data_IF_027051080142
#
_entry.id   IF_027051080142
#
_cell.length_a   1.000
_cell.length_b   1.000
_cell.length_c   1.000
_cell.angle_alpha   90.00
_cell.angle_beta   90.00
_cell.angle_gamma   90.00
#
_symmetry.space_group_name_H-M   'P 1'
#
loop_
_entity.id
_entity.type
_entity.pdbx_description
1 polymer ?
#
# COMPACT_ATOMS: atom_id res chain seq x y z
N UNK A 1 -16.88 -28.10 6.25
CA UNK A 1 -16.99 -26.59 4.68
C UNK A 1 -18.01 -25.82 4.93
N UNK A 2 -18.00 -24.69 4.63
CA UNK A 2 -19.18 -23.52 4.87
C UNK A 2 -19.58 -23.57 3.30
N UNK A 3 -20.85 -23.18 2.64
CA UNK A 3 -21.61 -22.95 1.71
C UNK A 3 -21.84 -22.06 1.20
N UNK A 4 -21.57 -20.63 0.75
CA UNK A 4 -21.80 -19.61 0.16
C UNK A 4 -22.19 -18.83 -1.04
N UNK A 5 -23.02 -18.20 -1.48
CA UNK A 5 -23.11 -17.93 -2.87
C UNK A 5 -22.28 -16.36 -2.93
N UNK A 6 -21.45 -15.98 -3.61
CA UNK A 6 -20.74 -15.23 -3.55
C UNK A 6 -21.32 -14.34 -5.68
N UNK A 7 -21.98 -13.42 -5.87
CA UNK A 7 -22.84 -12.87 -6.82
C UNK A 7 -23.05 -13.95 -7.80
N UNK A 8 -24.13 -15.07 -7.12
CA UNK A 8 -24.70 -15.65 -8.16
C UNK A 8 -23.64 -17.03 -8.10
N UNK A 9 -22.28 -16.72 -7.93
CA UNK A 9 -21.31 -18.01 -7.83
C UNK A 9 -21.54 -19.09 -6.27
N UNK A 10 -21.43 -20.53 -6.49
CA UNK A 10 -21.54 -21.20 -5.11
C UNK A 10 -20.10 -20.92 -5.01
N UNK A 11 -19.90 -20.97 -3.37
CA UNK A 11 -18.16 -21.53 -2.79
C UNK A 11 -18.37 -22.44 -1.77
N UNK A 12 -17.87 -23.52 -1.94
CA UNK A 12 -17.10 -23.79 -0.57
C UNK A 12 -15.97 -23.32 0.24
N UNK A 13 -16.13 -23.75 0.78
CA UNK A 13 -15.21 -23.22 1.69
C UNK A 13 -14.42 -24.10 3.28
N UNK A 14 -13.42 -23.57 4.22
CA UNK A 14 -13.17 -23.95 5.55
C UNK A 14 -13.88 -22.74 6.51
N UNK A 15 -14.46 -23.25 7.46
CA UNK A 15 -15.19 -22.55 8.41
C UNK A 15 -14.07 -21.26 9.05
N UNK A 16 -14.21 -20.34 8.91
CA UNK A 16 -12.98 -19.07 9.87
C UNK A 16 -12.83 -18.66 8.08
N UNK A 17 -12.85 -18.61 7.03
CA UNK A 17 -12.45 -18.36 6.06
C UNK A 17 -13.28 -17.04 5.84
N UNK A 18 -12.44 -15.60 5.51
CA UNK A 18 -13.20 -14.46 5.60
C UNK A 18 -13.95 -14.34 4.29
N UNK A 19 -15.11 -13.22 3.84
CA UNK A 19 -15.44 -13.10 2.68
C UNK A 19 -14.83 -12.72 1.86
N UNK A 20 -13.45 -12.10 1.87
CA UNK A 20 -12.44 -11.69 0.89
C UNK A 20 -11.55 -13.19 0.07
N UNK A 21 -11.16 -14.00 1.23
CA UNK A 21 -10.91 -15.42 0.53
C UNK A 21 -11.81 -16.07 0.32
N UNK A 22 -12.67 -15.95 0.48
CA UNK A 22 -14.26 -16.72 -0.25
C UNK A 22 -14.48 -16.24 -1.93
N UNK A 23 -13.86 -15.36 -1.54
CA UNK A 23 -14.37 -14.55 -3.21
C UNK A 23 -13.07 -14.52 -4.05
N UNK A 24 -11.79 -14.65 -3.93
CA UNK A 24 -11.15 -14.66 -4.44
C UNK A 24 -10.99 -16.80 -4.93
N UNK A 25 -11.70 -17.80 -4.05
CA UNK A 25 -11.61 -19.16 -4.27
C UNK A 25 -12.72 -19.33 -5.85
N UNK A 26 -13.55 -18.29 -6.14
CA UNK A 26 -14.14 -18.12 -7.11
C UNK A 26 -13.88 -16.97 -7.79
N UNK A 27 -12.73 -16.37 -7.90
CA UNK A 27 -12.25 -15.41 -8.83
C UNK A 27 -13.01 -14.40 -9.11
N UNK A 28 -13.66 -14.09 -8.11
CA UNK A 28 -14.28 -12.97 -7.53
C UNK A 28 -13.02 -11.96 -7.24
N UNK A 29 -12.90 -10.57 -7.60
CA UNK A 29 -12.07 -9.76 -7.09
C UNK A 29 -12.91 -8.91 -6.15
N UNK A 30 -12.68 -8.29 -5.16
CA UNK A 30 -13.18 -7.59 -4.59
C UNK A 30 -11.83 -6.69 -3.92
N UNK A 31 -12.09 -5.06 -4.16
CA UNK A 31 -11.26 -4.32 -4.37
C UNK A 31 -10.85 -4.13 -3.07
N UNK A 32 -9.46 -3.62 -2.70
CA UNK A 32 -9.09 -3.33 -1.12
C UNK A 32 -8.21 -2.31 -1.12
N UNK A 33 -7.40 -1.82 -0.06
CA UNK A 33 -6.45 -0.48 -0.26
C UNK A 33 -5.70 -1.29 1.51
N UNK A 34 -5.73 -1.05 2.42
CA UNK A 34 -5.41 -1.83 3.67
C UNK A 34 -4.96 -3.25 3.41
N UNK A 35 -6.13 -4.22 2.73
CA UNK A 35 -5.85 -5.42 3.11
C UNK A 35 -4.64 -6.03 2.74
N UNK A 36 -3.74 -7.34 3.76
CA UNK A 36 -2.31 -8.17 3.81
C UNK A 36 -3.29 -9.30 4.13
N UNK A 37 -3.04 -10.57 2.89
CA UNK A 37 -3.49 -11.62 3.50
C UNK A 37 -2.78 -12.02 4.87
N UNK A 38 -3.19 -12.41 6.50
CA UNK A 38 -2.58 -13.01 7.29
C UNK A 38 -1.73 -12.00 8.22
N UNK A 39 -1.51 -10.97 7.49
CA UNK A 39 -0.77 -9.36 8.01
C UNK A 39 -1.71 -8.21 8.28
N UNK A 40 -2.36 -7.86 7.49
CA UNK A 40 -3.41 -6.50 8.28
C UNK A 40 -5.03 -6.72 7.36
N UNK A 41 -5.46 -7.50 8.05
CA UNK A 41 -6.63 -8.07 8.29
C UNK A 41 -7.89 -7.18 8.86
N UNK A 42 -7.66 -5.27 9.11
CA UNK A 42 -8.10 -4.74 10.33
C UNK A 42 -8.91 -4.24 9.29
N UNK A 43 -9.94 -3.63 8.49
CA UNK A 43 -10.95 -2.97 7.66
C UNK A 43 -10.94 -1.71 8.11
N UNK A 44 -9.45 -1.28 8.06
CA UNK A 44 -9.60 -0.01 8.22
C UNK A 44 -9.96 1.28 6.81
N UNK A 45 -9.69 0.94 5.70
CA UNK A 45 -10.23 1.51 4.03
C UNK A 45 -11.30 1.47 4.23
N UNK A 46 -12.59 0.34 4.70
CA UNK A 46 -13.34 0.02 4.50
C UNK A 46 -14.41 0.42 2.58
N UNK A 47 -13.13 0.02 1.70
CA UNK A 47 -12.99 -0.49 -0.15
C UNK A 47 -13.55 -1.79 -0.19
N UNK A 48 -13.18 -2.96 0.82
CA UNK A 48 -13.90 -4.02 0.45
C UNK A 48 -15.16 -4.42 0.84
N UNK A 49 -15.91 -3.31 1.43
CA UNK A 49 -17.33 -3.28 1.73
C UNK A 49 -18.46 -3.97 0.88
N UNK A 50 -19.20 -5.18 1.45
CA UNK A 50 -20.00 -6.21 0.70
C UNK A 50 -21.11 -5.66 0.94
N UNK A 51 -22.08 -6.67 0.06
CA UNK A 51 -23.74 -6.44 0.93
C UNK A 51 -24.05 -7.48 1.25
N UNK A 52 -24.65 -7.95 2.44
CA UNK A 52 -25.24 -9.15 2.78
C UNK A 52 -26.68 -9.36 2.67
N UNK A 53 -27.40 -10.63 1.84
CA UNK A 53 -28.59 -10.23 2.15
C UNK A 53 -29.48 -10.65 3.41
N UNK A 54 -30.32 -9.79 3.46
CA UNK A 54 -31.12 -10.37 4.91
C UNK A 54 -30.32 -8.97 6.14
N UNK A 55 -29.05 -8.75 5.70
CA UNK A 55 -28.41 -6.84 6.62
C UNK A 55 -28.38 -5.99 6.34
N UNK A 56 -28.74 -5.08 6.93
CA UNK A 56 -28.70 -3.79 6.98
C UNK A 56 -27.34 -3.08 6.55
N UNK A 57 -26.73 -3.44 7.23
CA UNK A 57 -24.95 -2.80 7.07
C UNK A 57 -24.49 -3.23 5.97
N UNK A 58 -23.43 -2.67 5.00
CA UNK A 58 -22.40 -3.10 4.61
C UNK A 58 -21.31 -3.61 5.75
N UNK A 59 -20.66 -4.42 5.18
CA UNK A 59 -19.79 -5.60 5.79
C UNK A 59 -18.25 -5.72 5.33
N UNK A 60 -17.43 -5.58 5.97
CA UNK A 60 -16.13 -5.76 5.28
C UNK A 60 -15.50 -6.97 4.87
N UNK A 61 -15.10 -7.13 4.11
CA UNK A 61 -14.93 -8.99 3.16
C UNK A 61 -13.71 -9.22 3.90
N UNK A 62 -12.77 -8.54 3.75
CA UNK A 62 -11.57 -8.69 4.32
C UNK A 62 -11.25 -9.04 6.09
N UNK A 63 -12.34 -8.54 6.76
CA UNK A 63 -12.01 -9.54 8.46
C UNK A 63 -13.22 -10.04 8.72
N UNK A 64 -14.54 -10.28 8.25
CA UNK A 64 -15.33 -10.83 8.54
C UNK A 64 -15.68 -12.36 7.92
N UNK A 65 -15.84 -13.35 8.78
CA UNK A 65 -16.15 -14.69 8.58
C UNK A 65 -17.75 -15.20 7.61
N UNK A 66 -17.06 -16.11 6.77
CA UNK A 66 -18.07 -16.56 6.26
C UNK A 66 -18.78 -17.99 7.05
N UNK A 67 -20.60 -17.54 6.81
CA UNK A 67 -21.28 -18.26 7.06
C UNK A 67 -22.11 -19.27 6.21
N UNK A 68 -22.74 -20.74 7.32
CA UNK A 68 -23.35 -21.54 6.26
C UNK A 68 -24.89 -20.50 5.54
N UNK A 69 -24.43 -20.62 4.09
CA UNK A 69 -25.92 -20.02 3.25
C UNK A 69 -25.97 -18.93 3.32
N UNK A 70 -24.82 -18.06 3.67
CA UNK A 70 -24.78 -16.48 3.40
C UNK A 70 -24.33 -16.33 1.56
N UNK A 71 -25.23 -14.93 1.71
CA UNK A 71 -25.03 -14.66 -0.08
C UNK A 71 -24.77 -13.42 0.02
N UNK A 72 -23.63 -12.88 -0.53
CA UNK A 72 -22.95 -11.76 -0.92
C UNK A 72 -22.83 -10.97 -1.86
N UNK A 73 -23.12 -9.96 -2.02
CA UNK A 73 -23.34 -8.93 -3.28
C UNK A 73 -22.04 -8.27 -3.31
N UNK A 74 -20.62 -8.69 -4.26
CA UNK A 74 -19.67 -7.68 -4.05
C UNK A 74 -19.92 -6.68 -4.98
N UNK A 75 -20.77 -6.55 -6.06
CA UNK A 75 -20.86 -5.36 -6.41
C UNK A 75 -22.21 -4.36 -7.04
N UNK A 76 -22.90 -4.58 -5.69
CA UNK A 76 -24.14 -4.44 -5.87
C UNK A 76 -24.51 -2.56 -5.72
N UNK A 77 -25.16 -1.32 -6.19
CA UNK A 77 -25.25 -0.59 -5.97
C UNK A 77 -24.98 -0.04 -4.72
N UNK A 78 -25.56 -0.46 -3.78
CA UNK A 78 -25.54 0.00 -2.07
C UNK A 78 -23.32 -0.23 -2.11
N UNK A 79 -23.26 -1.22 -2.49
CA UNK A 79 -21.64 -1.77 -2.23
C UNK A 79 -20.83 -0.72 -2.82
N UNK A 80 -21.06 0.06 -4.08
CA UNK A 80 -20.41 0.75 -5.26
C UNK A 80 -20.81 2.00 -4.79
N UNK A 81 -21.35 2.59 -3.95
CA UNK A 81 -22.00 3.91 -3.73
C UNK A 81 -20.81 4.38 -2.06
N UNK A 82 -21.43 3.00 -1.62
CA UNK A 82 -20.11 2.98 -0.26
C UNK A 82 -19.10 3.11 -0.30
N UNK A 83 -18.16 2.57 -1.52
CA UNK A 83 -16.80 2.47 -1.34
C UNK A 83 -16.25 3.92 -2.24
N UNK A 84 -17.43 4.17 -3.24
CA UNK A 84 -17.05 5.62 -3.71
C UNK A 84 -17.17 6.71 -2.38
N UNK A 85 -17.91 7.19 -1.58
CA UNK A 85 -17.75 7.52 -0.57
C UNK A 85 -16.63 7.37 0.37
N UNK A 86 -16.04 6.24 0.40
CA UNK A 86 -15.02 6.10 1.45
C UNK A 86 -13.93 6.50 0.66
N UNK A 87 -13.44 6.17 -0.85
CA UNK A 87 -12.55 6.47 -1.57
C UNK A 87 -12.76 8.50 -1.66
N UNK A 88 -13.58 8.81 -2.08
CA UNK A 88 -13.84 10.36 -1.78
C UNK A 88 -13.18 11.04 -0.42
N UNK A 89 -13.89 10.54 0.61
CA UNK A 89 -13.34 10.74 1.80
C UNK A 89 -11.26 10.62 2.29
N UNK A 90 -11.04 9.55 1.41
CA UNK A 90 -9.52 8.90 1.41
C UNK A 90 -8.88 10.24 0.72
N UNK A 91 -9.15 10.47 -0.63
CA UNK A 91 -8.49 11.69 -1.44
C UNK A 91 -8.74 12.61 -0.64
N UNK A 92 -9.81 13.38 0.33
CA UNK A 92 -9.62 14.77 0.42
C UNK A 92 -8.75 14.94 1.66
N UNK A 93 -7.93 13.67 2.08
CA UNK A 93 -6.82 13.88 3.16
C UNK A 93 -5.51 13.40 2.22
N UNK A 94 -5.91 13.20 0.71
CA UNK A 94 -4.70 12.76 0.07
C UNK A 94 -4.28 14.04 -0.81
N UNK A 95 -2.90 14.59 -0.93
CA UNK A 95 -2.27 15.26 -2.19
C UNK A 95 -2.74 14.37 -3.57
N UNK A 96 -3.20 15.03 -4.11
CA UNK A 96 -3.48 13.99 -5.36
C UNK A 96 -2.51 14.66 -6.60
N UNK A 97 -1.67 15.24 -6.35
CA UNK A 97 -0.94 15.01 -7.64
C UNK A 97 -0.45 13.96 -8.00
N UNK A 98 -0.52 13.70 -8.56
CA UNK A 98 -1.03 12.40 -9.74
C UNK A 98 0.70 12.25 -10.54
N UNK A 99 0.28 13.08 -11.60
CA UNK A 99 1.53 13.62 -12.28
C UNK A 99 2.96 13.65 -12.00
N UNK A 100 3.23 14.26 -10.71
CA UNK A 100 4.72 14.30 -10.15
C UNK A 100 4.87 13.31 -9.02
N UNK A 101 3.83 12.29 -8.97
CA UNK A 101 4.16 11.40 -7.89
C UNK A 101 4.76 10.21 -8.36
N UNK A 102 5.86 9.79 -7.17
CA UNK A 102 6.43 8.49 -7.04
C UNK A 102 5.59 7.15 -7.44
N UNK A 103 4.45 7.41 -7.63
CA UNK A 103 3.30 5.67 -7.70
C UNK A 103 2.87 6.61 -9.11
N UNK A 104 3.11 7.48 -9.79
CA UNK A 104 1.92 7.48 -10.65
C UNK A 104 2.49 6.33 -11.65
N UNK A 105 0.82 5.67 -12.52
CA UNK A 105 0.65 5.14 -12.81
C UNK A 105 0.87 3.38 -12.44
N UNK A 106 1.37 3.65 -11.02
CA UNK A 106 0.71 2.05 -10.64
C UNK A 106 0.63 2.47 -8.75
N UNK A 107 -0.29 3.04 -8.48
CA UNK A 107 -0.98 2.96 -7.69
C UNK A 107 -2.32 2.47 -6.82
N UNK A 108 -2.73 1.63 -6.23
CA UNK A 108 -3.74 0.91 -6.06
C UNK A 108 -5.20 2.13 -5.82
N UNK A 109 -4.61 2.97 -4.75
CA UNK A 109 -5.43 3.96 -4.85
C UNK A 109 -6.13 5.08 -6.41
N UNK A 110 -5.18 5.00 -6.75
CA UNK A 110 -5.52 6.26 -8.18
C UNK A 110 -6.47 4.91 -9.07
N UNK A 111 -6.20 3.67 -9.06
CA UNK A 111 -6.51 2.31 -9.92
C UNK A 111 -8.41 2.41 -9.20
N UNK A 112 -8.33 2.48 -7.78
CA UNK A 112 -9.88 2.22 -7.39
C UNK A 112 -10.76 3.71 -7.22
N UNK A 113 -10.32 4.57 -7.65
CA UNK A 113 -10.94 5.77 -8.04
C UNK A 113 -11.08 5.63 -9.50
N UNK A 114 -10.36 5.35 -10.31
CA UNK A 114 -10.47 5.49 -11.74
C UNK A 114 -12.06 4.33 -12.27
N UNK A 115 -11.94 2.66 -11.14
CA UNK A 115 -12.56 2.16 -11.64
C UNK A 115 -13.82 2.17 -11.00
N UNK A 116 -13.90 3.28 -9.97
CA UNK A 116 -15.62 4.28 -9.49
C UNK A 116 -15.78 5.26 -9.83
N UNK A 117 -15.09 5.60 -11.21
CA UNK A 117 -15.25 6.83 -11.88
C UNK A 117 -15.53 8.33 -11.10
N UNK A 118 -14.46 8.26 -10.25
CA UNK A 118 -14.28 9.77 -9.20
C UNK A 118 -13.83 10.87 -9.97
N UNK A 119 -13.95 11.55 -10.75
CA UNK A 119 -14.07 12.90 -11.35
C UNK A 119 -13.44 14.03 -10.69
N UNK A 120 -14.64 14.46 -9.71
CA UNK A 120 -14.19 15.43 -8.70
C UNK A 120 -14.51 14.83 -7.28
N UNK A 121 -14.15 15.81 -6.71
CA UNK A 121 -13.99 15.47 -4.88
C UNK A 121 -15.48 16.26 -4.61
N UNK A 122 -15.99 15.96 -3.56
CA UNK A 122 -17.49 16.72 -2.79
C UNK A 122 -17.07 17.69 -1.63
N UNK A 123 -15.58 16.98 -1.46
CA UNK A 123 -15.02 17.46 -0.12
C UNK A 123 -13.91 18.16 -0.23
N UNK A 124 -14.04 19.59 0.22
CA UNK A 124 -12.64 19.76 0.57
C UNK A 124 -11.39 19.39 0.71
N UNK A 125 -10.21 19.35 0.74
CA UNK A 125 -9.10 18.69 0.47
C UNK A 125 -8.33 19.43 1.58
N UNK A 126 -8.41 18.70 2.66
CA UNK A 126 -7.39 18.97 3.82
C UNK A 126 -6.07 18.24 3.86
N UNK A 127 -5.44 18.56 3.56
CA UNK A 127 -3.83 18.32 3.76
C UNK A 127 -3.23 18.29 5.58
N UNK A 128 -2.38 17.40 5.52
CA UNK A 128 -1.79 17.64 6.96
C UNK A 128 -0.73 18.60 7.09
N UNK A 129 -0.63 20.17 7.63
CA UNK A 129 0.43 20.93 7.54
C UNK A 129 1.35 20.16 9.14
N UNK A 130 2.30 20.41 8.37
CA UNK A 130 3.79 19.49 8.37
C UNK A 130 3.74 18.20 9.26
N UNK A 131 5.04 17.61 9.83
CA UNK A 131 5.16 16.12 10.14
C UNK A 131 5.56 16.71 12.02
N UNK A 132 4.98 15.20 12.44
CA UNK A 132 5.18 15.34 14.24
C UNK A 132 6.43 15.22 14.34
N UNK A 133 6.90 14.50 14.22
CA UNK A 133 8.30 14.62 14.25
C UNK A 133 9.32 15.25 12.96
N UNK A 134 10.59 15.50 13.78
CA UNK A 134 11.40 16.48 12.09
C UNK A 134 12.00 15.15 11.68
N UNK A 135 11.82 15.06 9.90
CA UNK A 135 11.70 14.14 9.57
C UNK A 135 13.59 14.43 8.74
N UNK A 136 14.28 13.44 9.22
CA UNK A 136 16.07 13.14 8.42
C UNK A 136 16.23 13.12 7.10
N UNK A 137 16.53 14.17 6.36
CA UNK A 137 16.58 14.41 5.08
C UNK A 137 17.58 13.37 4.60
N UNK A 138 18.56 12.89 5.15
CA UNK A 138 19.85 12.04 5.17
C UNK A 138 19.23 11.03 5.39
N UNK A 139 18.38 10.27 6.09
CA UNK A 139 18.17 8.77 5.93
C UNK A 139 17.20 8.26 4.79
N UNK A 140 17.80 6.96 4.49
CA UNK A 140 17.74 6.60 3.01
C UNK A 140 16.01 6.47 2.90
N UNK A 141 15.07 6.63 3.87
CA UNK A 141 13.64 6.16 3.99
C UNK A 141 13.48 7.86 3.96
N UNK A 142 12.42 7.90 3.04
CA UNK A 142 11.57 9.26 2.81
C UNK A 142 10.21 9.37 3.39
N UNK A 143 9.61 10.13 3.83
CA UNK A 143 7.88 9.67 4.33
C UNK A 143 7.08 10.99 3.66
N UNK A 144 6.08 11.00 3.20
CA UNK A 144 5.06 11.78 2.86
C UNK A 144 4.15 11.66 2.97
N UNK A 145 3.30 12.08 4.49
CA UNK A 145 2.44 12.20 5.54
C UNK A 145 0.75 12.81 4.19
N UNK A 146 1.05 13.71 2.99
CA UNK A 146 -0.44 14.00 2.59
C UNK A 146 -0.40 12.72 1.36
N UNK A 147 0.50 11.80 1.40
CA UNK A 147 0.05 10.72 0.22
C UNK A 147 -0.10 8.93 1.15
N UNK A 148 -0.23 9.31 2.53
CA UNK A 148 -0.49 8.54 3.85
C UNK A 148 -1.64 8.29 3.79
N UNK A 149 -2.37 7.26 3.28
CA UNK A 149 -3.85 6.96 3.38
C UNK A 149 -4.27 6.23 4.62
N UNK A 150 -3.41 6.27 5.72
CA UNK A 150 -3.84 5.36 6.76
C UNK A 150 -4.35 4.03 6.87
N UNK A 151 -4.05 3.33 6.30
CA UNK A 151 -4.30 1.86 5.59
C UNK A 151 -3.27 1.03 6.62
N UNK A 152 -2.34 1.47 7.83
CA UNK A 152 -1.39 0.63 8.38
C UNK A 152 -0.84 -0.49 7.82
N UNK A 153 -0.29 -0.89 6.89
CA UNK A 153 0.28 -2.19 6.29
C UNK A 153 1.77 -1.44 6.15
N UNK A 154 2.53 -0.70 6.50
CA UNK A 154 4.04 -0.48 6.92
C UNK A 154 3.93 -0.72 8.34
N UNK A 155 2.62 -0.54 9.54
CA UNK A 155 2.43 -0.46 10.48
C UNK A 155 2.94 -2.28 10.86
N UNK A 156 1.85 -2.79 10.18
CA UNK A 156 1.53 -4.35 10.51
C UNK A 156 3.19 -5.31 10.02
N UNK A 157 3.18 -4.62 8.77
CA UNK A 157 4.63 -5.68 8.47
C UNK A 157 6.08 -5.31 9.28
N UNK A 158 5.91 -4.00 9.46
CA UNK A 158 7.23 -4.14 10.15
C UNK A 158 6.90 -4.26 11.78
N UNK A 159 5.84 -4.50 12.48
CA UNK A 159 5.19 -5.54 13.17
C UNK A 159 5.80 -6.76 13.39
N UNK A 160 4.45 -7.33 12.77
CA UNK A 160 4.38 -9.02 12.71
C UNK A 160 5.41 -9.51 11.61
N UNK A 161 6.17 -9.18 10.74
CA UNK A 161 6.89 -9.70 9.97
C UNK A 161 8.72 -9.46 10.20
N UNK A 162 8.40 -7.89 10.46
CA UNK A 162 9.98 -7.58 10.91
C UNK A 162 10.65 -7.19 12.17
N UNK A 163 9.30 -7.91 13.05
CA UNK A 163 9.42 -7.72 14.11
C UNK A 163 9.75 -6.37 15.23
N UNK A 164 10.22 -5.45 14.58
CA UNK A 164 11.16 -3.68 14.68
C UNK A 164 10.37 -2.46 15.31
N UNK A 165 8.53 -2.88 15.03
CA UNK A 165 8.06 -2.04 16.08
C UNK A 165 8.54 -0.38 15.43
N UNK A 166 9.20 -0.29 13.94
CA UNK A 166 9.01 1.49 13.62
C UNK A 166 8.16 2.22 13.52
N UNK A 167 7.06 1.68 13.37
CA UNK A 167 5.86 2.52 12.72
C UNK A 167 4.79 2.17 14.08
N UNK A 168 4.14 3.37 14.00
CA UNK A 168 2.85 3.61 15.37
C UNK A 168 1.82 4.63 14.34
N UNK A 169 0.68 4.62 14.86
CA UNK A 169 -0.10 5.46 15.12
C UNK A 169 0.71 6.73 15.79
N UNK A 170 0.07 8.18 15.08
CA UNK A 170 0.04 9.14 16.50
C UNK A 170 -1.06 10.62 15.47
N UNK A 171 -1.58 10.99 16.83
CA UNK A 171 -2.60 11.54 16.56
C UNK A 171 -3.88 11.32 17.08
N UNK A 172 -5.13 11.67 16.62
CA UNK A 172 -6.28 11.53 17.08
C UNK A 172 -7.49 12.37 15.90
N UNK A 173 -8.60 11.78 15.61
CA UNK A 173 -9.29 11.82 14.77
C UNK A 173 -8.83 11.96 13.29
N UNK A 174 -8.92 13.00 12.53
CA UNK A 174 -8.51 13.98 11.48
C UNK A 174 -6.93 13.90 11.35
N UNK A 175 -6.65 14.37 12.62
CA UNK A 175 -5.01 14.49 12.35
C UNK A 175 -4.01 12.74 12.68
N UNK A 176 -5.01 12.14 12.77
CA UNK A 176 -4.14 10.73 13.15
C UNK A 176 -3.46 10.68 11.90
N UNK A 177 -2.25 9.76 11.87
CA UNK A 177 -1.28 9.57 10.91
C UNK A 177 -0.40 8.64 11.26
N UNK A 178 0.64 7.83 10.28
CA UNK A 178 1.40 6.69 10.79
C UNK A 178 2.66 7.39 11.05
N UNK A 179 3.36 7.34 11.72
CA UNK A 179 4.40 8.17 12.56
C UNK A 179 5.60 7.30 13.29
N UNK A 180 6.78 7.47 13.44
CA UNK A 180 7.58 6.49 13.88
C UNK A 180 7.21 6.40 15.35
N UNK A 181 7.24 5.05 15.65
CA UNK A 181 7.03 5.15 17.01
C UNK A 181 7.72 5.47 18.09
N UNK A 182 7.15 5.98 19.21
CA UNK A 182 7.12 6.66 20.98
C UNK A 182 7.79 8.25 20.31
N UNK A 183 6.67 9.01 19.25
CA UNK A 183 7.45 9.46 18.63
C UNK A 183 8.79 10.33 18.61
N UNK A 184 9.72 9.44 18.12
CA UNK A 184 11.38 9.32 17.75
C UNK A 184 11.61 9.98 16.26
N UNK A 185 12.78 10.19 15.79
CA UNK A 185 13.14 10.45 14.66
C UNK A 185 13.59 9.16 14.30
N UNK A 186 13.50 8.92 13.21
CA UNK A 186 13.62 8.00 12.44
C UNK A 186 14.84 7.55 12.31
N UNK A 187 16.02 8.11 12.19
CA UNK A 187 17.23 7.82 12.34
C UNK A 187 18.25 7.37 14.11
N UNK A 188 17.08 7.30 15.21
CA UNK A 188 17.21 6.97 16.38
C UNK A 188 16.09 5.85 16.58
N UNK A 189 15.69 5.56 15.85
CA UNK A 189 15.34 4.49 15.77
C UNK A 189 16.08 3.10 15.29
N UNK A 190 15.54 1.64 15.28
CA UNK A 190 16.31 0.54 15.33
C UNK A 190 16.18 -0.03 13.73
N UNK A 191 15.83 1.11 12.74
CA UNK A 191 14.79 0.17 11.46
C UNK A 191 16.39 -0.12 10.76
N UNK A 192 15.98 -1.44 10.11
CA UNK A 192 17.00 -2.14 9.64
C UNK A 192 17.24 -1.71 8.28
N UNK A 193 16.29 -0.89 7.55
CA UNK A 193 16.32 -0.12 6.24
C UNK A 193 15.77 -1.26 5.25
N UNK A 194 15.20 -2.80 5.61
CA UNK A 194 14.89 -3.80 4.78
C UNK A 194 13.90 -3.13 3.28
N UNK A 195 13.29 -2.12 3.53
CA UNK A 195 12.29 -1.48 2.09
C UNK A 195 11.04 -2.11 2.54
N UNK A 196 10.78 -3.12 3.59
CA UNK A 196 9.12 -3.50 3.31
C UNK A 196 8.51 -2.72 3.17
N UNK A 197 7.96 -1.69 3.95
CA UNK A 197 7.43 -0.47 4.40
C UNK A 197 6.91 0.32 3.14
N UNK A 198 7.72 0.53 2.22
CA UNK A 198 7.80 1.09 0.78
C UNK A 198 7.25 0.05 0.00
N UNK A 199 7.31 -1.02 -0.27
CA UNK A 199 7.06 -2.11 -0.89
C UNK A 199 5.36 -2.75 -0.83
N UNK A 200 5.13 -2.65 0.34
CA UNK A 200 3.95 -2.94 0.87
C UNK A 200 2.89 -1.63 0.86
N UNK A 201 3.16 0.41 0.40
CA UNK A 201 2.76 1.09 0.80
C UNK A 201 1.85 1.22 -0.15
N UNK A 202 0.23 1.12 -0.36
CA UNK A 202 -0.20 1.45 -1.60
C UNK A 202 -0.58 2.56 -1.76
N UNK A 203 0.30 3.40 -1.84
CA UNK A 203 0.62 5.13 -2.58
C UNK A 203 2.03 5.34 -2.07
N UNK A 204 2.07 6.69 -2.58
CA UNK A 204 3.51 7.13 -2.24
C UNK A 204 3.80 8.45 -1.22
N UNK A 205 3.24 7.39 -0.23
CA UNK A 205 3.21 7.67 1.73
C UNK A 205 4.61 7.43 2.03
N UNK A 206 5.57 6.24 1.11
CA UNK A 206 6.81 5.72 1.89
C UNK A 206 7.08 5.31 0.69
N UNK A 207 8.54 6.05 0.43
CA UNK A 207 9.28 5.43 -0.61
C UNK A 207 10.75 6.28 0.11
N UNK A 208 12.03 5.40 -1.01
CA UNK A 208 13.01 5.47 -0.88
C UNK A 208 13.38 7.41 -1.32
N UNK A 209 14.52 7.69 -0.58
CA UNK A 209 15.07 9.08 -0.84
C UNK A 209 15.78 8.87 -2.46
N UNK A 210 15.55 9.92 -3.24
CA UNK A 210 15.94 10.21 -4.62
C UNK A 210 17.40 10.76 -4.28
N UNK A 211 18.36 10.24 -4.91
CA UNK A 211 19.65 10.35 -4.64
C UNK A 211 20.20 10.85 -6.56
N UNK A 212 19.95 10.44 -7.33
CA UNK A 212 19.84 10.42 -8.80
C UNK A 212 20.77 11.98 -9.42
N UNK A 213 19.91 12.94 -8.68
CA UNK A 213 20.43 13.78 -9.10
C UNK A 213 22.09 14.50 -8.57
N UNK A 214 22.32 13.84 -7.03
CA UNK A 214 23.53 13.56 -6.79
C UNK A 214 24.91 12.94 -7.55
N UNK A 215 24.09 11.55 -7.89
CA UNK A 215 24.87 10.04 -8.74
C UNK A 215 25.25 11.19 -10.17
N UNK A 216 24.26 11.87 -10.95
CA UNK A 216 24.32 12.25 -12.05
C UNK A 216 25.64 13.42 -11.81
N UNK A 217 25.20 14.18 -10.96
CA UNK A 217 26.34 15.30 -10.65
C UNK A 217 28.12 14.96 -10.59
N UNK A 218 28.29 13.41 -9.52
CA UNK A 218 29.77 12.99 -8.90
C UNK A 218 29.95 12.49 -11.01
N UNK A 219 29.18 11.68 -11.34
CA UNK A 219 29.58 11.50 -12.45
C UNK A 219 29.74 12.00 -13.81
N UNK A 220 29.42 13.74 -13.77
CA UNK A 220 29.68 14.73 -14.65
C UNK A 220 31.13 15.21 -13.85
N UNK A 221 30.95 15.59 -13.07
CA UNK A 221 32.56 15.85 -12.23
C UNK A 221 33.88 15.31 -12.63
N UNK A 222 34.90 15.83 -13.97
CA UNK A 222 36.16 15.09 -14.10
C UNK A 222 37.06 15.10 -13.35
N UNK A 223 36.86 15.84 -11.63
CA UNK A 223 37.93 15.33 -10.85
C UNK A 223 37.70 14.92 -10.35
N UNK A 224 36.28 13.65 -9.88
CA UNK A 224 36.08 12.75 -9.37
C UNK A 224 36.07 11.28 -10.24
N UNK A 225 36.77 10.35 -9.30
CA UNK A 225 36.40 8.66 -9.44
C UNK A 225 35.18 7.87 -8.89
N UNK A 226 34.26 8.08 -9.41
CA UNK A 226 32.53 7.31 -9.25
C UNK A 226 33.15 6.15 -8.96
N UNK A 227 32.62 5.76 -8.02
CA UNK A 227 32.92 3.82 -7.53
C UNK A 227 31.33 3.72 -7.29
N UNK A 228 30.76 2.74 -7.43
CA UNK A 228 29.56 1.51 -7.59
C UNK A 228 29.41 0.45 -7.00
N UNK A 229 29.18 0.60 -5.57
CA UNK A 229 28.88 -1.05 -4.97
C UNK A 229 27.84 -1.08 -4.61
N UNK A 230 27.31 -2.35 -5.28
CA UNK A 230 25.90 -3.02 -5.61
C UNK A 230 26.28 -4.29 -4.81
N UNK A 231 24.64 -4.24 -3.98
CA UNK A 231 24.58 -4.85 -2.65
C UNK A 231 24.09 -6.70 -3.44
N UNK A 232 24.78 -7.64 -2.95
CA UNK A 232 24.81 -9.15 -3.46
C UNK A 232 23.19 -9.15 -3.79
N UNK A 233 22.36 -8.78 -3.24
CA UNK A 233 20.94 -9.30 -3.63
C UNK A 233 20.48 -8.20 -5.03
N UNK A 234 20.73 -7.61 -5.19
CA UNK A 234 20.48 -6.78 -6.29
C UNK A 234 21.50 -7.50 -7.25
N UNK A 235 22.63 -7.78 -7.44
CA UNK A 235 23.14 -8.43 -8.27
C UNK A 235 22.50 -9.62 -8.65
N UNK A 236 21.99 -10.73 -8.24
CA UNK A 236 21.02 -11.57 -8.26
C UNK A 236 20.05 -11.42 -8.78
N UNK A 237 19.44 -10.16 -8.41
CA UNK A 237 17.66 -10.35 -9.04
C UNK A 237 17.73 -8.90 -10.22
N UNK A 238 18.87 -8.19 -10.58
CA UNK A 238 18.81 -7.04 -11.41
C UNK A 238 18.02 -8.08 -12.83
N UNK A 239 19.05 -9.00 -13.64
CA UNK A 239 18.24 -9.55 -14.64
C UNK A 239 17.08 -9.95 -14.86
N UNK A 240 16.09 -10.40 -13.62
CA UNK A 240 14.60 -10.38 -13.95
C UNK A 240 13.93 -9.22 -13.58
N UNK A 241 14.19 -8.40 -13.71
CA UNK A 241 13.71 -6.97 -13.54
C UNK A 241 13.87 -6.21 -15.03
N UNK A 242 14.79 -7.11 -15.97
CA UNK A 242 14.61 -6.43 -17.18
C UNK A 242 14.54 -7.54 -17.91
N UNK A 243 14.12 -8.64 -17.88
CA UNK A 243 13.21 -9.97 -18.47
C UNK A 243 14.39 -10.55 -18.73
N UNK A 244 15.94 -10.67 -18.36
CA UNK A 244 16.89 -11.50 -18.83
C UNK A 244 17.03 -13.17 -18.38
N UNK A 245 17.46 -13.86 -19.15
CA UNK A 245 17.70 -15.18 -18.30
C UNK A 245 18.80 -14.99 -17.98
N UNK A 246 18.80 -15.83 -16.67
CA UNK A 246 19.97 -15.90 -15.67
C UNK A 246 21.77 -16.13 -16.41
N UNK A 247 21.37 -16.99 -17.66
CA UNK A 247 22.97 -17.03 -18.67
C UNK A 247 23.08 -15.80 -19.11
N UNK A 248 22.42 -14.30 -19.56
CA UNK A 248 22.25 -13.18 -19.69
C UNK A 248 22.83 -12.11 -18.91
N UNK A 249 22.35 -12.63 -17.84
CA UNK A 249 22.28 -11.60 -16.50
C UNK A 249 23.96 -11.57 -16.14
N UNK A 250 24.95 -11.45 -16.80
CA UNK A 250 26.53 -11.63 -16.72
C UNK A 250 26.75 -10.33 -15.86
N UNK A 251 28.11 -10.09 -15.13
CA UNK A 251 28.05 -8.61 -14.88
C UNK A 251 28.58 -7.17 -15.70
N UNK A 252 29.06 -8.08 -17.10
CA UNK A 252 29.49 -7.55 -17.65
C UNK A 252 28.30 -6.61 -18.54
N UNK A 253 27.44 -7.26 -19.20
CA UNK A 253 25.78 -6.70 -19.20
C UNK A 253 25.63 -5.57 -18.31
N UNK A 254 25.28 -5.68 -17.37
CA UNK A 254 25.10 -4.78 -16.25
C UNK A 254 25.65 -3.11 -16.96
N UNK A 255 27.07 -3.34 -16.83
CA UNK A 255 27.44 -1.93 -17.31
C UNK A 255 26.98 -1.28 -18.62
N UNK A 256 26.43 -1.79 -19.27
CA UNK A 256 25.67 -1.30 -20.72
C UNK A 256 24.27 -0.40 -20.17
N UNK A 257 23.57 -1.27 -19.17
CA UNK A 257 22.14 -0.95 -18.81
C UNK A 257 22.21 0.09 -17.88
N UNK A 258 23.15 0.42 -16.85
CA UNK A 258 23.41 1.74 -15.82
C UNK A 258 24.52 2.97 -16.79
#
# INVERSE_FOLDING_TARGET
MVRITIDGQLAQVPAGTTIMEAAKAVNVKIPHLCYLKGINEISACRICCVEIEGERAMVAACSNPVKDGMVVYTNSPRARMTRRTNVELILSQHDCKCATCVRSGNCQLQEVANDLGILELPFETQLQKGLRSAWTKTFPLYRDVNKCIKCMRCIQICDKVQTLNIWDLAGTGSRTTVDVSGNRVIKDSDCALCGQCITHCPTGGLRERDDTAKARAALADKEKITVVQVAPAVRTAWGEYFGLKREEATMEDRKSVV
#
